data_IF_145857182964
#
_entry.id   IF_145857182964
#
_cell.length_a   1.000
_cell.length_b   1.000
_cell.length_c   1.000
_cell.angle_alpha   90.00
_cell.angle_beta   90.00
_cell.angle_gamma   90.00
#
_symmetry.space_group_name_H-M   'P 1'
#
loop_
_entity.id
_entity.type
_entity.pdbx_description
1 polymer ?
#
# COMPACT_ATOMS: atom_id res chain seq x y z
N UNK A 1 -4.82 6.11 -26.80
CA UNK A 1 -5.15 7.06 -26.71
C UNK A 1 -5.21 7.08 -25.72
N UNK A 2 -4.33 8.22 -25.60
CA UNK A 2 -4.47 8.92 -24.07
C UNK A 2 -5.28 9.57 -23.69
N UNK A 3 -5.64 9.16 -22.64
CA UNK A 3 -7.05 9.91 -22.26
C UNK A 3 -6.23 10.81 -21.15
N UNK A 4 -6.08 12.08 -21.16
CA UNK A 4 -5.78 12.90 -19.96
C UNK A 4 -7.37 13.52 -19.38
N UNK A 5 -6.78 12.95 -17.91
CA UNK A 5 -7.80 13.09 -16.72
C UNK A 5 -7.68 15.03 -16.49
N UNK A 6 -9.17 15.17 -16.53
CA UNK A 6 -9.37 16.83 -15.74
C UNK A 6 -10.35 16.47 -14.98
N UNK A 7 -10.00 17.20 -13.67
CA UNK A 7 -11.07 17.41 -12.65
C UNK A 7 -10.85 19.14 -11.99
N UNK A 8 -11.80 19.36 -11.55
CA UNK A 8 -11.84 20.35 -10.72
C UNK A 8 -11.29 20.38 -9.69
N UNK A 9 -10.64 22.10 -8.64
CA UNK A 9 -10.07 21.92 -7.59
C UNK A 9 -11.64 22.55 -6.88
N UNK A 10 -11.08 22.73 -5.38
CA UNK A 10 -12.24 23.67 -4.84
C UNK A 10 -11.79 25.16 -4.67
N UNK A 11 -10.72 25.56 -5.77
CA UNK A 11 -10.47 26.74 -5.63
C UNK A 11 -10.83 27.59 -6.87
N UNK A 12 -11.70 26.74 -7.68
CA UNK A 12 -12.53 26.87 -9.49
C UNK A 12 -12.10 27.12 -10.15
N UNK A 13 -10.54 25.76 -9.92
CA UNK A 13 -9.50 26.13 -11.52
C UNK A 13 -10.00 24.47 -11.94
N UNK A 14 -10.12 24.50 -13.54
CA UNK A 14 -10.01 23.11 -13.88
C UNK A 14 -8.51 22.76 -14.33
N UNK A 15 -7.96 21.69 -13.50
CA UNK A 15 -6.92 21.27 -13.95
C UNK A 15 -6.92 19.95 -14.75
N UNK A 16 -5.51 20.16 -15.76
CA UNK A 16 -5.36 19.10 -16.76
C UNK A 16 -4.19 18.04 -16.25
N UNK A 17 -4.55 17.05 -16.02
CA UNK A 17 -3.13 16.26 -15.93
C UNK A 17 -2.23 15.56 -17.39
N UNK A 18 -1.23 16.46 -17.40
CA UNK A 18 -0.74 16.18 -18.67
C UNK A 18 0.19 14.73 -18.38
N UNK A 19 0.35 13.82 -19.64
CA UNK A 19 0.95 12.98 -19.47
C UNK A 19 2.67 14.12 -19.20
N UNK A 20 3.16 13.58 -17.72
CA UNK A 20 4.34 13.95 -17.57
C UNK A 20 4.82 14.00 -15.67
N UNK A 21 6.70 13.67 -15.89
CA UNK A 21 6.77 13.17 -14.87
C UNK A 21 6.57 14.44 -13.76
N UNK A 22 6.07 15.80 -13.84
CA UNK A 22 5.93 16.83 -12.75
C UNK A 22 4.15 17.70 -13.05
N UNK A 23 4.01 17.30 -11.89
CA UNK A 23 2.81 18.62 -11.48
C UNK A 23 3.06 19.76 -10.52
N UNK A 24 3.27 21.29 -11.39
CA UNK A 24 3.15 22.59 -10.93
C UNK A 24 4.55 22.19 -10.10
N UNK A 25 5.72 21.55 -11.01
CA UNK A 25 6.98 21.69 -10.42
C UNK A 25 7.45 20.75 -9.39
N UNK A 26 6.82 19.89 -9.27
CA UNK A 26 6.87 18.68 -8.55
C UNK A 26 6.30 17.68 -8.86
N UNK A 27 7.72 16.21 -8.32
CA UNK A 27 7.03 15.08 -8.68
C UNK A 27 5.71 14.27 -9.24
N UNK A 28 5.48 14.34 -9.82
CA UNK A 28 3.95 13.33 -9.75
C UNK A 28 4.22 11.58 -9.59
N UNK A 29 4.20 11.37 -8.16
CA UNK A 29 4.61 10.46 -7.56
C UNK A 29 3.19 9.48 -8.01
N UNK A 30 3.25 8.23 -8.60
CA UNK A 30 2.69 7.32 -8.60
C UNK A 30 2.58 6.42 -7.55
N UNK A 31 1.59 6.72 -7.07
CA UNK A 31 0.71 5.75 -5.75
C UNK A 31 -0.48 4.99 -6.12
N UNK A 32 -0.55 3.69 -5.65
CA UNK A 32 -1.57 2.80 -5.31
C UNK A 32 -1.93 2.70 -3.79
N UNK A 33 -3.09 3.15 -3.48
CA UNK A 33 -3.93 3.10 -1.99
C UNK A 33 -5.11 2.37 -2.22
N UNK A 34 -5.06 1.29 -0.96
CA UNK A 34 -6.10 0.34 -0.62
C UNK A 34 -7.02 0.84 0.11
N UNK A 35 -7.78 0.88 0.26
CA UNK A 35 -8.83 0.96 0.98
C UNK A 35 -8.21 -0.08 2.30
N UNK A 36 -9.22 0.69 3.27
CA UNK A 36 -9.15 -0.15 4.55
C UNK A 36 -9.84 -1.26 4.26
N UNK A 37 -9.22 -2.48 4.43
CA UNK A 37 -9.42 -3.95 4.50
C UNK A 37 -9.98 -4.37 5.59
N UNK A 38 -11.03 -4.15 6.01
CA UNK A 38 -11.92 -4.96 7.31
C UNK A 38 -11.74 -6.03 7.18
N UNK A 39 -11.10 -6.87 8.16
CA UNK A 39 -10.76 -7.90 8.71
C UNK A 39 -12.05 -9.24 9.10
N UNK A 40 -13.21 -8.02 9.02
CA UNK A 40 -14.56 -8.84 8.89
C UNK A 40 -14.82 -9.58 10.67
N UNK A 41 -14.26 -8.97 11.31
CA UNK A 41 -14.55 -9.42 12.75
C UNK A 41 -13.96 -8.11 13.58
N UNK A 42 -15.69 -7.72 14.25
CA UNK A 42 -15.31 -6.14 14.77
C UNK A 42 -14.88 -5.61 16.14
N UNK A 43 -15.36 -7.69 16.90
CA UNK A 43 -14.73 -7.44 18.20
C UNK A 43 -13.66 -7.96 18.47
N UNK A 44 -12.50 -9.15 17.46
CA UNK A 44 -11.64 -9.72 17.43
C UNK A 44 -10.25 -8.68 16.86
N UNK A 45 -9.35 -8.37 17.05
CA UNK A 45 -8.06 -7.95 16.32
C UNK A 45 -7.49 -8.73 15.47
N UNK A 46 -6.93 -9.31 14.68
CA UNK A 46 -6.05 -9.70 14.05
C UNK A 46 -4.45 -9.45 14.43
N UNK A 47 -3.54 -10.29 14.39
CA UNK A 47 -2.03 -9.86 13.82
C UNK A 47 -2.00 -10.08 12.40
N UNK A 48 -1.67 -8.93 11.77
CA UNK A 48 -1.05 -9.41 10.45
C UNK A 48 0.59 -9.70 10.38
N UNK A 49 0.90 -11.01 10.08
CA UNK A 49 2.51 -11.24 9.89
C UNK A 49 2.76 -10.93 8.98
N UNK A 50 2.77 -11.09 7.96
CA UNK A 50 3.16 -10.82 6.27
C UNK A 50 2.17 -10.32 5.03
N UNK A 51 2.80 -9.63 4.41
CA UNK A 51 2.65 -9.15 3.24
C UNK A 51 3.41 -10.04 2.76
N UNK A 52 2.17 -10.66 1.41
CA UNK A 52 2.96 -11.37 0.21
C UNK A 52 2.31 -10.57 -1.06
N UNK A 53 3.65 -9.99 -1.63
CA UNK A 53 3.21 -9.03 -2.79
C UNK A 53 3.47 -9.83 -4.18
N UNK A 54 2.10 -9.37 -4.77
CA UNK A 54 1.89 -10.05 -6.61
C UNK A 54 2.38 -9.21 -7.33
N UNK A 55 3.55 -8.67 -7.82
CA UNK A 55 3.94 -7.46 -8.96
C UNK A 55 4.65 -8.15 -9.99
N UNK A 56 4.02 -7.21 -11.40
CA UNK A 56 4.48 -7.15 -12.20
C UNK A 56 6.30 -7.05 -12.25
N UNK A 57 7.06 -7.39 -12.96
CA UNK A 57 8.72 -7.14 -13.27
C UNK A 57 8.26 -5.55 -13.94
N UNK A 58 9.03 -4.75 -13.76
CA UNK A 58 8.87 -3.31 -14.35
C UNK A 58 10.70 -3.47 -14.07
N UNK A 59 10.91 -2.54 -15.43
CA UNK A 59 13.18 -2.10 -15.54
C UNK A 59 12.67 -0.86 -14.75
N UNK A 60 14.28 -0.93 -14.01
CA UNK A 60 14.51 0.10 -13.66
C UNK A 60 13.34 1.15 -12.48
N UNK A 61 12.17 -0.08 -11.78
CA UNK A 61 11.24 0.48 -11.10
C UNK A 61 11.52 0.13 -9.43
N UNK A 62 11.64 0.94 -8.66
CA UNK A 62 11.72 0.51 -6.86
C UNK A 62 10.57 1.32 -6.45
N UNK A 63 9.83 0.14 -5.69
CA UNK A 63 8.79 0.69 -4.80
C UNK A 63 9.16 0.99 -3.37
N UNK A 64 8.58 1.97 -2.51
CA UNK A 64 8.09 2.16 -1.35
C UNK A 64 6.32 1.41 -1.02
N UNK A 65 6.60 0.30 0.47
CA UNK A 65 5.53 0.44 0.85
C UNK A 65 5.28 0.97 2.04
N UNK A 66 4.07 1.59 2.52
CA UNK A 66 3.56 2.19 3.73
C UNK A 66 1.91 1.45 4.21
N UNK A 67 2.03 1.26 5.44
CA UNK A 67 0.98 0.96 5.85
C UNK A 67 0.03 1.69 6.90
N UNK A 68 -1.10 1.45 6.90
CA UNK A 68 -2.28 2.24 8.29
C UNK A 68 -2.99 1.31 8.78
N UNK A 69 -2.90 1.30 10.19
CA UNK A 69 -3.72 0.68 10.91
C UNK A 69 -5.37 1.25 11.66
N UNK A 70 -6.15 1.06 12.19
CA UNK A 70 -7.00 1.51 12.90
C UNK A 70 -6.66 1.76 14.42
N UNK A 71 -5.56 2.52 14.81
CA UNK A 71 -5.11 3.26 16.23
C UNK A 71 -5.33 4.67 16.12
N UNK A 72 -5.11 5.26 17.11
CA UNK A 72 -5.34 6.46 16.98
C UNK A 72 -4.33 7.29 16.66
N UNK A 73 -3.24 6.89 16.38
CA UNK A 73 -2.35 7.22 15.16
C UNK A 73 -2.47 7.49 14.03
N UNK A 74 -3.38 8.33 13.66
CA UNK A 74 -3.71 7.81 12.16
C UNK A 74 -2.91 7.83 11.04
N UNK A 75 -1.68 7.86 11.29
CA UNK A 75 -0.48 8.21 10.70
C UNK A 75 -0.10 6.41 9.50
N UNK A 76 0.31 6.97 7.96
CA UNK A 76 0.91 6.30 7.55
C UNK A 76 2.76 5.66 8.20
N UNK A 77 2.75 4.47 7.84
CA UNK A 77 3.99 4.00 8.54
C UNK A 77 4.78 3.14 7.49
N UNK A 78 6.09 3.37 7.84
CA UNK A 78 6.61 2.63 6.32
C UNK A 78 6.94 0.87 6.88
N UNK A 79 6.72 0.58 5.92
CA UNK A 79 6.95 -0.95 6.12
C UNK A 79 8.12 -1.22 5.16
N UNK A 80 8.30 -0.72 3.71
CA UNK A 80 9.15 -1.53 3.21
C UNK A 80 9.65 -0.18 1.99
N UNK A 81 10.62 -0.22 1.71
CA UNK A 81 11.28 0.96 1.15
C UNK A 81 12.47 0.14 -0.34
N UNK A 82 12.64 0.89 -1.34
CA UNK A 82 13.38 0.43 -2.26
C UNK A 82 13.86 -1.17 -2.42
N UNK A 83 12.01 -1.78 -2.74
CA UNK A 83 11.62 -2.58 -3.39
C UNK A 83 11.94 -2.97 -4.78
N UNK A 84 12.95 -3.47 -5.58
CA UNK A 84 13.43 -3.70 -6.88
C UNK A 84 12.39 -4.40 -7.42
N UNK A 85 11.74 -3.91 -8.30
CA UNK A 85 11.12 -4.77 -9.41
C UNK A 85 11.94 -5.29 -10.51
N UNK A 86 13.03 -4.79 -10.64
CA UNK A 86 13.72 -4.93 -11.77
C UNK A 86 14.32 -6.73 -12.23
N UNK A 87 14.07 -7.61 -10.71
CA UNK A 87 13.95 -8.87 -10.82
C UNK A 87 13.25 -9.63 -11.29
N UNK A 88 13.22 -10.69 -11.92
CA UNK A 88 12.40 -11.91 -11.60
C UNK A 88 11.66 -12.32 -11.08
N UNK A 89 10.94 -12.05 -9.91
CA UNK A 89 10.17 -12.28 -8.58
C UNK A 89 9.08 -12.83 -9.01
N UNK A 90 8.33 -13.91 -8.65
CA UNK A 90 7.26 -14.67 -8.45
C UNK A 90 5.91 -13.94 -7.87
N UNK A 91 6.65 -14.14 -6.38
CA UNK A 91 5.85 -13.55 -5.15
C UNK A 91 7.05 -12.64 -4.48
N UNK A 92 6.84 -12.03 -3.84
CA UNK A 92 7.39 -10.93 -2.53
C UNK A 92 6.87 -11.41 -1.29
N UNK A 93 8.00 -11.77 -0.65
CA UNK A 93 7.61 -11.60 0.91
C UNK A 93 8.02 -10.96 2.06
N UNK A 94 7.11 -9.85 2.49
CA UNK A 94 7.38 -9.21 3.33
C UNK A 94 7.23 -9.02 4.94
N UNK A 95 8.15 -9.31 6.08
CA UNK A 95 7.61 -9.70 7.40
C UNK A 95 7.87 -8.10 8.08
N UNK A 96 6.93 -8.03 9.44
CA UNK A 96 7.36 -6.67 9.67
C UNK A 96 8.58 -6.74 10.44
N UNK A 97 9.01 -5.26 10.40
CA UNK A 97 10.71 -5.48 11.18
C UNK A 97 10.78 -5.68 12.65
N UNK A 98 9.95 -6.21 13.48
CA UNK A 98 9.69 -6.42 15.10
C UNK A 98 9.76 -7.51 14.91
N UNK A 99 9.73 -8.54 13.58
CA UNK A 99 9.30 -10.00 13.20
C UNK A 99 7.42 -9.79 14.59
N UNK A 100 6.40 -8.82 14.61
CA UNK A 100 5.83 -9.05 15.65
C UNK A 100 4.51 -7.95 14.79
N UNK A 101 4.00 -8.09 13.23
CA UNK A 101 3.34 -7.86 12.65
C UNK A 101 2.06 -6.83 14.10
N UNK A 102 1.78 -5.76 13.20
CA UNK A 102 1.13 -5.07 13.86
C UNK A 102 -0.93 -5.69 14.16
N UNK A 103 -1.50 -5.64 15.50
CA UNK A 103 -2.58 -6.15 15.80
C UNK A 103 -3.50 -5.20 15.65
N UNK A 104 -4.71 -5.35 14.38
CA UNK A 104 -5.36 -4.31 14.31
C UNK A 104 -6.97 -5.03 14.03
N UNK A 105 -7.79 -4.28 13.34
CA UNK A 105 -9.52 -4.79 12.89
C UNK A 105 -9.00 -4.01 11.22
N UNK A 106 -8.71 -3.03 11.00
CA UNK A 106 -8.33 -2.70 9.61
C UNK A 106 -6.99 -2.39 9.38
N UNK A 107 -6.50 -2.32 7.88
CA UNK A 107 -5.44 -2.05 7.41
C UNK A 107 -5.05 -1.49 6.11
N UNK A 108 -4.99 -0.46 5.53
CA UNK A 108 -4.63 -0.02 4.60
C UNK A 108 -3.22 -0.12 4.57
N UNK A 109 -3.41 -0.27 2.88
CA UNK A 109 -1.57 0.02 2.19
C UNK A 109 -1.09 0.78 0.82
N UNK A 110 -0.05 1.70 1.44
CA UNK A 110 0.24 2.63 0.51
C UNK A 110 1.31 2.27 -0.83
N UNK A 111 1.66 1.97 -1.65
CA UNK A 111 2.61 1.46 -2.59
C UNK A 111 2.48 2.86 -3.75
N UNK A 112 4.27 3.08 -3.13
CA UNK A 112 4.52 4.29 -4.15
C UNK A 112 5.88 4.09 -4.80
N UNK A 113 5.86 4.82 -6.28
CA UNK A 113 7.81 5.03 -6.22
C UNK A 113 8.11 5.85 -5.93
N UNK A 114 9.99 5.38 -5.69
CA UNK A 114 10.61 5.67 -5.01
C UNK A 114 11.22 6.84 -6.12
N UNK A 115 11.34 6.69 -7.03
CA UNK A 115 12.00 7.52 -8.69
C UNK A 115 10.67 7.70 -9.42
N UNK A 116 11.28 9.08 -9.71
CA UNK A 116 10.11 9.80 -11.16
C UNK A 116 10.49 9.06 -11.87
N UNK A 117 9.26 8.96 -12.94
CA UNK A 117 8.97 8.19 -13.69
C UNK A 117 8.81 6.92 -14.00
N UNK A 118 9.21 6.54 -12.62
CA UNK A 118 8.84 4.83 -12.12
C UNK A 118 7.59 4.52 -12.53
N UNK A 119 7.11 2.85 -13.37
CA UNK A 119 5.88 2.56 -13.65
C UNK A 119 5.78 1.09 -12.24
N UNK A 120 5.00 0.62 -11.54
CA UNK A 120 4.88 -0.45 -10.65
C UNK A 120 3.39 -0.74 -11.53
N UNK A 121 3.08 -2.23 -11.06
CA UNK A 121 1.83 -3.15 -11.40
C UNK A 121 1.72 -4.31 -10.59
N UNK A 122 1.10 -3.69 -9.81
CA UNK A 122 0.38 -4.66 -8.48
C UNK A 122 -0.22 -5.57 -8.81
N UNK A 123 -0.36 -7.13 -8.82
CA UNK A 123 -1.51 -7.89 -9.63
C UNK A 123 -1.85 -8.55 -8.09
N UNK A 124 -2.00 -8.62 -7.30
CA UNK A 124 -2.28 -9.19 -6.01
C UNK A 124 -1.70 -8.77 -5.18
N UNK A 125 -2.48 -8.66 -3.93
CA UNK A 125 -2.40 -8.33 -2.29
C UNK A 125 -2.75 -9.68 -1.49
N UNK A 126 -1.79 -10.76 -0.85
CA UNK A 126 -2.64 -11.38 0.07
C UNK A 126 -1.80 -11.08 1.75
N UNK A 127 -2.52 -11.39 2.68
CA UNK A 127 -2.27 -10.72 4.14
C UNK A 127 -2.25 -12.16 4.36
N UNK A 128 -0.83 -12.75 5.04
CA UNK A 128 -0.92 -13.80 6.17
C UNK A 128 -1.18 -13.06 7.25
N UNK A 129 -2.57 -13.74 8.57
CA UNK A 129 -3.06 -13.50 9.51
C UNK A 129 -3.12 -14.51 10.71
N UNK A 130 -2.89 -13.92 11.82
CA UNK A 130 -3.24 -14.87 12.95
C UNK A 130 -4.47 -14.49 13.83
N UNK A 131 -5.67 -14.48 14.09
CA UNK A 131 -6.72 -14.56 15.01
C UNK A 131 -6.32 -14.55 16.30
N UNK A 132 -6.43 -13.94 17.14
CA UNK A 132 -6.41 -14.12 18.93
C UNK A 132 -7.68 -13.71 19.60
N UNK A 133 -7.40 -15.06 19.68
CA UNK A 133 -8.91 -15.12 20.40
C UNK A 133 -8.39 -15.84 22.42
N UNK A 134 -9.30 -14.95 23.27
CA UNK A 134 -9.68 -16.15 24.80
C UNK A 134 -10.28 -16.99 23.85
N UNK A 135 -10.32 -18.06 24.09
CA UNK A 135 -11.38 -19.28 24.61
C UNK A 135 -11.57 -19.19 26.22
N UNK A 136 -13.19 -18.05 25.69
CA UNK A 136 -13.64 -18.31 27.19
C UNK A 136 -14.25 -19.89 26.74
N UNK A 137 -14.17 -20.79 27.53
CA UNK A 137 -14.45 -22.46 28.16
C UNK A 137 -15.58 -21.57 28.81
N UNK A 138 -16.71 -21.84 27.82
CA UNK A 138 -18.06 -21.95 28.28
C UNK A 138 -18.06 -23.65 29.03
N UNK A 139 -17.82 -23.41 30.62
CA UNK A 139 -18.58 -24.48 31.11
C UNK A 139 -19.53 -24.19 31.31
#
# INVERSE_FOLDING_TARGET
LDQNLYFASDDGYIYQYGIGDTDAGRPINAYLTTKFIDLQMPDRTKRVRRLILDAQREKDSFIRVDYKIDAEDNDWKLFRENIDLSQPIDRMFFYFPDGRGPLCRKIAFRFSTVYTGSRFRINGITLDMAVHGHQEERS
#
